data_IF_315410122503
#
_entry.id   IF_315410122503
#
_cell.length_a   1.000
_cell.length_b   1.000
_cell.length_c   1.000
_cell.angle_alpha   90.00
_cell.angle_beta   90.00
_cell.angle_gamma   90.00
#
_symmetry.space_group_name_H-M   'P 1'
#
loop_
_entity.id
_entity.type
_entity.pdbx_description
1 polymer ?
#
# COMPACT_ATOMS: atom_id res chain seq x y z
N UNK A 1 2.74 16.16 -3.05
CA UNK A 1 1.41 16.20 -3.81
C UNK A 1 0.77 17.06 -3.89
N UNK A 2 -0.01 16.92 -5.11
CA UNK A 2 -1.91 17.55 -4.93
C UNK A 2 -2.46 16.56 -5.56
N UNK A 3 -3.33 16.04 -4.82
CA UNK A 3 -4.68 15.02 -5.30
C UNK A 3 -5.68 15.60 -5.69
N UNK A 4 -5.91 14.86 -7.32
CA UNK A 4 -7.35 15.55 -7.84
C UNK A 4 -8.36 15.33 -6.76
N UNK A 5 -9.49 15.93 -6.90
CA UNK A 5 -11.21 15.80 -5.92
C UNK A 5 -11.70 14.24 -5.94
N UNK A 6 -11.32 13.57 -7.14
CA UNK A 6 -12.19 11.77 -6.91
C UNK A 6 -11.10 11.46 -5.75
N UNK A 7 -9.63 11.70 -6.22
CA UNK A 7 -8.60 10.75 -5.39
C UNK A 7 -8.97 11.68 -3.81
N UNK A 8 -9.25 12.64 -3.41
CA UNK A 8 -9.67 13.12 -2.30
C UNK A 8 -11.36 12.42 -1.79
N UNK A 9 -12.17 12.28 -2.38
CA UNK A 9 -13.15 11.64 -2.07
C UNK A 9 -12.64 9.63 -1.70
N UNK A 10 -11.89 8.98 -2.67
CA UNK A 10 -11.63 7.97 -2.27
C UNK A 10 -10.86 8.04 -0.92
N UNK A 11 -9.77 8.87 -0.58
CA UNK A 11 -9.24 8.64 0.46
C UNK A 11 -10.64 8.52 1.66
N UNK A 12 -11.29 9.68 1.83
CA UNK A 12 -12.27 9.61 2.77
C UNK A 12 -13.02 8.62 2.50
N UNK A 13 -13.66 7.85 1.49
CA UNK A 13 -14.12 6.49 1.55
C UNK A 13 -13.39 5.34 2.54
N UNK A 14 -12.34 5.50 2.30
CA UNK A 14 -11.06 4.68 2.96
C UNK A 14 -11.02 4.61 3.93
N UNK A 15 -11.06 6.11 4.27
CA UNK A 15 -10.96 6.31 5.60
C UNK A 15 -12.69 6.40 6.53
N UNK A 16 -13.15 6.20 6.04
CA UNK A 16 -14.91 6.14 6.95
C UNK A 16 -15.14 4.61 7.10
N UNK A 17 -14.47 3.77 6.21
CA UNK A 17 -14.33 2.45 6.45
C UNK A 17 -13.51 1.76 7.48
N UNK A 18 -12.57 2.86 7.56
CA UNK A 18 -11.12 2.43 8.75
C UNK A 18 -11.79 2.35 10.21
N UNK A 19 -12.04 1.18 11.12
CA UNK A 19 -12.86 0.87 12.12
C UNK A 19 -11.82 1.64 13.52
N UNK A 20 -10.19 1.33 12.92
CA UNK A 20 -9.08 2.06 13.95
C UNK A 20 -9.19 3.64 14.08
N UNK A 21 -9.49 3.46 15.21
CA UNK A 21 -9.97 5.32 15.26
C UNK A 21 -8.32 5.94 15.31
N UNK A 22 -7.64 5.87 15.83
CA UNK A 22 -6.28 6.59 16.21
C UNK A 22 -5.51 6.33 14.90
N UNK A 23 -5.56 5.90 14.09
CA UNK A 23 -5.03 5.33 13.02
C UNK A 23 -5.51 6.54 11.85
N UNK A 24 -6.88 6.72 12.15
CA UNK A 24 -7.76 7.01 11.36
C UNK A 24 -7.62 8.96 11.52
N UNK A 25 -7.67 9.29 12.62
CA UNK A 25 -6.93 10.61 13.05
C UNK A 25 -5.78 10.93 12.34
N UNK A 26 -4.55 9.92 12.43
CA UNK A 26 -3.42 10.07 12.38
C UNK A 26 -3.63 10.85 10.87
N UNK A 27 -4.41 9.71 10.06
CA UNK A 27 -4.38 9.82 8.64
C UNK A 27 -4.47 11.27 8.23
N UNK A 28 -5.68 11.75 8.85
CA UNK A 28 -6.12 13.00 8.63
C UNK A 28 -5.22 14.46 8.88
N UNK A 29 -4.70 13.85 9.76
CA UNK A 29 -3.57 15.08 10.41
C UNK A 29 -2.44 15.30 8.93
N UNK A 30 -1.88 14.28 8.37
CA UNK A 30 -1.12 14.53 7.04
C UNK A 30 -1.42 14.98 6.18
N UNK A 31 -1.05 16.57 5.59
CA UNK A 31 -0.70 17.42 4.93
C UNK A 31 -0.14 17.08 3.63
N UNK A 32 0.75 16.82 3.90
CA UNK A 32 2.23 16.36 2.88
C UNK A 32 2.82 14.88 2.85
N UNK A 33 2.76 14.51 2.00
CA UNK A 33 4.36 13.51 2.45
C UNK A 33 5.45 13.41 1.71
N UNK A 34 6.34 12.64 1.99
CA UNK A 34 7.61 12.52 1.48
C UNK A 34 7.62 11.49 0.28
N UNK A 35 6.79 10.76 0.21
CA UNK A 35 6.59 9.91 -0.60
C UNK A 35 6.13 10.62 -2.43
N UNK A 36 6.89 10.47 -3.13
CA UNK A 36 6.56 10.34 -4.71
C UNK A 36 5.62 9.45 -5.26
N UNK A 37 4.88 9.60 -5.58
CA UNK A 37 3.70 8.06 -6.60
C UNK A 37 4.25 8.05 -7.81
N UNK A 38 5.15 7.00 -8.23
CA UNK A 38 5.15 6.55 -9.45
C UNK A 38 3.69 5.40 -10.02
N UNK A 39 3.56 5.91 -11.21
CA UNK A 39 2.43 5.12 -12.11
C UNK A 39 3.07 4.40 -13.64
N UNK A 40 3.25 3.19 -13.73
CA UNK A 40 3.62 3.08 -14.94
C UNK A 40 2.86 2.47 -15.83
N UNK A 41 2.67 1.53 -16.68
CA UNK A 41 1.73 1.89 -17.64
C UNK A 41 0.33 0.60 -17.38
N UNK A 42 0.65 0.00 -16.65
CA UNK A 42 -0.24 -1.14 -15.96
C UNK A 42 -0.96 -0.65 -14.35
N UNK A 43 -2.12 -1.00 -14.04
CA UNK A 43 -2.94 -0.18 -13.36
C UNK A 43 -2.55 -0.85 -11.99
N UNK A 44 -1.47 -1.96 -12.00
CA UNK A 44 -1.18 -2.62 -11.09
C UNK A 44 0.35 -2.30 -11.15
N UNK A 45 1.77 -1.35 -11.80
CA UNK A 45 2.37 -0.72 -11.59
C UNK A 45 2.37 0.21 -11.08
N UNK A 46 2.43 0.03 -9.43
CA UNK A 46 2.18 1.46 -8.50
C UNK A 46 3.62 1.11 -7.53
N UNK A 47 4.39 2.06 -7.70
CA UNK A 47 5.37 2.19 -6.94
C UNK A 47 5.01 3.87 -6.54
N UNK A 48 6.18 3.38 -4.87
CA UNK A 48 6.72 4.81 -4.14
C UNK A 48 7.96 5.02 -4.34
N UNK A 49 8.14 6.66 -4.32
CA UNK A 49 9.64 6.96 -4.28
C UNK A 49 9.94 7.77 -2.73
N UNK A 50 10.53 7.95 -2.35
CA UNK A 50 11.30 8.53 -1.02
C UNK A 50 11.75 9.57 -1.17
N UNK A 51 11.35 10.62 -1.24
CA UNK A 51 12.02 12.11 -1.72
C UNK A 51 13.13 12.59 -0.92
N UNK A 52 12.60 12.36 0.45
CA UNK A 52 13.69 12.63 1.61
C UNK A 52 15.03 12.26 1.39
N UNK A 53 15.16 10.88 0.97
CA UNK A 53 16.72 10.55 0.76
C UNK A 53 17.04 11.15 -0.24
N UNK A 54 18.30 11.81 0.10
CA UNK A 54 19.50 12.13 -0.64
C UNK A 54 20.39 11.17 -1.29
N UNK A 55 20.45 10.58 -2.66
CA UNK A 55 21.36 9.95 -2.85
C UNK A 55 22.39 10.37 -3.72
N UNK A 56 23.50 10.07 -3.04
CA UNK A 56 25.19 10.71 -3.98
C UNK A 56 25.55 10.09 -4.86
N UNK A 57 24.87 9.68 -5.85
CA UNK A 57 25.54 9.48 -7.29
C UNK A 57 25.66 7.91 -7.48
N UNK A 58 25.14 6.84 -6.84
CA UNK A 58 25.85 5.43 -6.61
C UNK A 58 24.89 4.99 -7.63
N UNK A 59 24.17 5.29 -8.86
CA UNK A 59 24.07 4.32 -10.30
C UNK A 59 22.36 3.71 -9.69
N UNK A 60 21.72 2.95 -8.65
CA UNK A 60 20.71 2.69 -8.17
C UNK A 60 19.76 3.09 -8.02
N UNK A 61 18.23 2.49 -8.45
CA UNK A 61 16.99 3.13 -8.05
C UNK A 61 16.71 2.97 -6.18
N UNK A 62 17.54 3.56 -5.30
CA UNK A 62 17.53 3.38 -3.96
C UNK A 62 16.77 3.86 -3.05
N UNK A 63 15.70 4.61 -3.75
CA UNK A 63 14.85 5.01 -2.92
C UNK A 63 13.25 4.68 -3.36
N UNK A 64 13.23 3.84 -4.32
CA UNK A 64 11.76 3.04 -4.69
C UNK A 64 11.08 1.97 -3.30
N UNK A 65 10.01 1.81 -3.08
CA UNK A 65 9.68 0.96 -2.68
C UNK A 65 9.90 -1.08 -3.12
N UNK A 66 9.74 -0.96 -4.80
CA UNK A 66 10.18 -1.82 -5.45
C UNK A 66 10.99 -1.60 -6.49
N UNK A 67 11.94 -2.40 -6.59
CA UNK A 67 12.71 -2.30 -8.12
C UNK A 67 11.97 -2.62 -9.66
N UNK A 68 10.89 -3.89 -9.18
CA UNK A 68 10.41 -4.13 -10.35
C UNK A 68 8.69 -4.11 -9.61
N UNK A 69 7.92 -3.69 -9.40
CA UNK A 69 6.54 -3.59 -8.75
C UNK A 69 5.86 -5.26 -9.32
N UNK A 70 5.92 -4.99 -10.63
CA UNK A 70 4.64 -6.01 -11.22
C UNK A 70 5.69 -7.20 -11.31
N UNK A 71 6.88 -7.66 -11.60
CA UNK A 71 7.41 -8.65 -10.78
C UNK A 71 7.78 -9.45 -9.40
N UNK A 72 7.87 -8.15 -8.40
CA UNK A 72 7.64 -8.55 -7.10
C UNK A 72 6.34 -9.39 -6.67
N UNK A 73 5.17 -8.45 -7.13
CA UNK A 73 3.64 -8.82 -6.56
C UNK A 73 3.73 -10.48 -7.37
N UNK A 74 4.09 -10.57 -8.47
CA UNK A 74 3.90 -11.99 -8.95
C UNK A 74 4.24 -12.88 -8.59
N UNK A 75 6.02 -13.01 -7.75
CA UNK A 75 6.95 -13.49 -7.25
C UNK A 75 6.06 -13.98 -5.81
N UNK A 76 5.66 -12.67 -5.63
CA UNK A 76 4.53 -12.65 -3.77
C UNK A 76 3.84 -13.47 -4.09
N UNK A 77 2.49 -13.63 -4.68
CA UNK A 77 1.20 -14.02 -5.02
C UNK A 77 1.80 -15.45 -5.27
N UNK A 78 2.57 -15.84 -5.97
CA UNK A 78 3.35 -17.73 -6.06
C UNK A 78 3.29 -18.22 -4.75
N UNK A 79 4.26 -17.33 -4.12
CA UNK A 79 4.63 -17.94 -2.90
C UNK A 79 3.71 -18.05 -1.99
N UNK A 80 2.16 -16.78 -1.65
CA UNK A 80 1.48 -16.88 -1.08
C UNK A 80 0.43 -18.59 -1.46
N UNK A 81 0.60 -18.21 -2.71
CA UNK A 81 -0.64 -19.62 -3.31
C UNK A 81 0.02 -21.06 -2.70
N UNK A 82 1.46 -21.09 -3.18
CA UNK A 82 2.31 -22.51 -2.94
C UNK A 82 2.21 -22.95 -1.50
N UNK A 83 2.46 -21.74 -0.30
CA UNK A 83 2.64 -22.03 1.05
C UNK A 83 1.71 -21.70 1.78
N UNK A 84 0.98 -20.80 1.94
CA UNK A 84 0.16 -20.52 2.64
C UNK A 84 -1.25 -20.38 1.97
N UNK A 85 -1.75 -20.83 1.38
CA UNK A 85 -2.99 -21.06 0.64
C UNK A 85 -4.54 -21.32 1.78
N UNK A 86 -4.31 -22.13 3.11
CA UNK A 86 -5.30 -22.69 3.36
C UNK A 86 -4.90 -21.84 5.37
N UNK A 87 -4.04 -20.35 5.26
CA UNK A 87 -3.73 -19.98 6.39
C UNK A 87 -4.46 -19.37 6.92
N UNK A 88 -5.47 -19.13 7.71
CA UNK A 88 -6.54 -18.36 7.85
C UNK A 88 -6.02 -17.47 8.55
N UNK A 89 -4.58 -16.68 9.03
CA UNK A 89 -4.04 -15.56 9.20
C UNK A 89 -2.90 -15.03 9.07
N UNK A 90 -2.61 -14.32 8.63
CA UNK A 90 -0.75 -13.56 8.02
C UNK A 90 -0.46 -12.59 8.40
N UNK A 91 0.41 -12.47 8.82
CA UNK A 91 0.97 -11.10 9.74
C UNK A 91 2.46 -10.59 8.67
N UNK A 92 1.89 -9.11 8.29
CA UNK A 92 3.09 -9.04 7.38
C UNK A 92 4.11 -7.45 8.15
N UNK A 93 5.32 -7.05 7.86
CA UNK A 93 5.88 -5.98 8.24
C UNK A 93 6.20 -5.13 7.03
N UNK A 94 5.29 -4.19 6.79
CA UNK A 94 5.11 -3.00 5.95
C UNK A 94 4.36 -3.04 5.06
N UNK A 95 3.26 -1.99 4.76
CA UNK A 95 1.80 -2.05 3.75
C UNK A 95 2.38 -1.86 2.32
N UNK A 96 3.58 -1.29 1.83
CA UNK A 96 3.98 -1.32 0.44
C UNK A 96 2.83 -0.65 -0.22
N UNK A 97 2.78 -0.63 -1.43
CA UNK A 97 1.29 -0.41 -2.04
C UNK A 97 0.17 -0.91 -2.17
N UNK A 98 0.04 -1.94 -1.58
CA UNK A 98 -1.21 -2.74 -0.85
C UNK A 98 -1.86 -3.53 -1.50
N UNK A 99 -1.47 -3.62 -2.84
CA UNK A 99 -2.03 -5.01 -4.25
C UNK A 99 -1.63 -5.93 -3.67
N UNK A 100 -1.13 -6.18 -3.22
CA UNK A 100 -0.50 -7.70 -2.29
C UNK A 100 -1.93 -7.95 -1.60
N UNK A 101 -2.35 -6.94 -0.54
CA UNK A 101 -3.34 -7.28 0.50
C UNK A 101 -5.22 -7.28 -0.73
N UNK A 102 -5.09 -6.67 -1.47
CA UNK A 102 -6.06 -7.07 -1.51
C UNK A 102 -6.44 -8.13 -2.71
N UNK A 103 -5.34 -8.81 -3.38
CA UNK A 103 -5.37 -10.00 -3.97
C UNK A 103 -5.17 -11.17 -3.01
N UNK A 104 -4.24 -11.01 -1.62
CA UNK A 104 -4.30 -11.92 -0.63
C UNK A 104 -5.92 -12.20 0.22
N UNK A 105 -6.73 -11.11 0.19
CA UNK A 105 -8.37 -11.13 0.63
C UNK A 105 -9.18 -11.67 -0.23
N UNK A 106 -9.08 -11.87 -1.30
CA UNK A 106 -9.73 -12.59 -2.40
C UNK A 106 -10.04 -13.88 -2.25
N UNK A 107 -8.97 -14.79 -1.19
CA UNK A 107 -8.81 -15.55 -0.46
C UNK A 107 -9.84 -16.20 -0.06
N UNK A 108 -10.73 -16.80 0.21
CA UNK A 108 -11.85 -17.15 1.33
C UNK A 108 -11.21 -17.91 2.40
N UNK A 109 -10.09 -18.68 2.37
CA UNK A 109 -9.52 -19.01 3.24
C UNK A 109 -8.74 -18.25 4.33
N UNK A 110 -7.92 -17.16 3.73
CA UNK A 110 -7.65 -15.84 4.37
C UNK A 110 -9.20 -14.98 5.01
N UNK A 111 -8.70 -15.47 6.58
CA UNK A 111 -9.73 -14.68 7.74
C UNK A 111 -9.35 -13.09 7.84
N UNK A 112 -7.76 -13.43 8.19
CA UNK A 112 -7.43 -11.80 8.82
C UNK A 112 -5.64 -11.93 8.23
N UNK A 113 -5.66 -10.14 7.92
CA UNK A 113 -4.59 -9.74 7.54
C UNK A 113 -3.73 -8.81 8.52
N UNK A 114 -2.88 -9.13 9.01
CA UNK A 114 -2.25 -7.86 9.94
C UNK A 114 -0.95 -7.27 9.50
N UNK A 115 -1.18 -6.10 9.41
CA UNK A 115 -0.26 -5.27 9.13
C UNK A 115 0.56 -4.53 10.10
N UNK A 116 1.85 -4.60 9.77
CA UNK A 116 2.63 -3.64 10.41
C UNK A 116 3.25 -2.65 9.92
N UNK A 117 2.62 -1.39 9.82
CA UNK A 117 3.44 -0.49 8.82
C UNK A 117 3.73 0.87 10.09
N UNK A 118 5.08 0.78 10.04
CA UNK A 118 5.83 2.15 10.76
C UNK A 118 5.84 2.90 9.97
N UNK A 119 5.61 3.72 8.86
CA UNK A 119 5.79 4.88 7.95
C UNK A 119 4.24 5.08 7.12
N UNK A 120 3.06 5.79 8.09
CA UNK A 120 1.60 5.77 7.82
C UNK A 120 1.50 6.66 6.67
N UNK A 121 3.10 7.49 6.67
CA UNK A 121 2.20 8.46 4.91
C UNK A 121 2.01 7.17 3.64
N UNK A 122 2.84 6.57 3.59
CA UNK A 122 2.81 4.93 2.85
C UNK A 122 0.94 4.64 2.50
N UNK A 123 0.48 4.54 3.31
CA UNK A 123 -0.71 4.29 3.99
C UNK A 123 -2.01 5.79 3.03
N UNK A 124 -1.45 6.68 3.68
CA UNK A 124 -2.11 7.99 3.44
C UNK A 124 -1.81 8.25 2.03
N UNK A 125 -0.59 7.89 1.03
CA UNK A 125 -0.61 8.18 -0.10
C UNK A 125 -1.80 7.10 -1.11
N UNK A 126 -1.29 5.55 -0.80
CA UNK A 126 -2.05 4.79 -1.27
C UNK A 126 -3.64 4.95 -1.10
N UNK A 127 -4.01 5.22 0.34
CA UNK A 127 -5.86 5.53 -0.05
C UNK A 127 -5.86 6.49 -0.41
N UNK A 128 -5.33 7.09 -1.24
CA UNK A 128 -5.50 8.44 -2.17
C UNK A 128 -5.78 7.98 -3.53
N UNK A 129 -5.39 6.39 -3.63
CA UNK A 129 -4.56 6.10 -5.13
C UNK A 129 -5.70 4.83 -5.46
N UNK A 130 -5.64 3.94 -4.07
CA UNK A 130 -6.72 2.31 -4.35
C UNK A 130 -8.15 2.98 -3.52
N UNK A 131 -8.74 1.83 -3.93
CA UNK A 131 -10.18 1.48 -2.47
C UNK A 131 -9.95 0.32 -1.82
N UNK A 132 -10.08 0.70 -0.43
CA UNK A 132 -10.09 -0.18 -0.02
C UNK A 132 -11.16 -0.15 1.20
N UNK A 133 -11.86 0.15 0.99
CA UNK A 133 -13.30 0.32 1.39
C UNK A 133 -13.78 -0.73 2.05
N UNK A 134 -13.66 -1.96 1.08
CA UNK A 134 -14.15 -3.57 1.36
C UNK A 134 -13.81 -4.52 2.24
N UNK A 135 -12.05 -3.47 1.84
CA UNK A 135 -11.08 -5.15 3.08
C UNK A 135 -10.66 -4.45 4.35
N UNK A 136 -11.53 -2.75 4.49
CA UNK A 136 -11.38 -1.87 5.80
C UNK A 136 -12.43 -2.74 7.18
N UNK A 137 -13.75 -2.88 6.25
CA UNK A 137 -15.15 -3.31 7.14
C UNK A 137 -14.63 -4.39 7.98
#
# INVERSE_FOLDING_TARGET
>A
MTFTHAQKELFNKNIEALSNILLKESLKEIKSSKFELILGKDNLDINLKDTSIKNNGGGYNENLLYQDPIKELQTMLNTYNDKYLLYPVLYFYGFGNGILFKALLQNKNHQHIIVFEKDIEIIWVMFHVLDFSNELQ
#
